data_IF_826926811267
#
_entry.id   IF_826926811267
#
_cell.length_a   1.000
_cell.length_b   1.000
_cell.length_c   1.000
_cell.angle_alpha   90.00
_cell.angle_beta   90.00
_cell.angle_gamma   90.00
#
_symmetry.space_group_name_H-M   'P 1'
#
loop_
_entity.id
_entity.type
_entity.pdbx_description
1 polymer ?
#
# COMPACT_ATOMS: atom_id res chain seq x y z
N UNK A 1 17.77 -1.49 10.57
CA UNK A 1 18.48 -2.42 11.29
C UNK A 1 17.26 -3.94 11.07
N UNK A 2 15.97 -3.61 10.99
CA UNK A 2 15.01 -4.64 10.73
C UNK A 2 15.32 -5.35 9.18
N UNK A 3 15.22 -4.50 7.97
CA UNK A 3 15.50 -5.02 6.64
C UNK A 3 16.66 -6.13 6.35
N UNK A 4 17.70 -5.91 7.43
CA UNK A 4 18.93 -6.63 7.32
C UNK A 4 18.74 -7.85 7.89
N UNK A 5 18.29 -7.68 9.15
CA UNK A 5 18.04 -9.30 9.80
C UNK A 5 16.79 -10.51 9.13
N UNK A 6 15.82 -9.61 8.32
CA UNK A 6 14.73 -9.91 7.77
C UNK A 6 15.65 -11.00 6.91
N UNK A 7 16.68 -10.23 5.67
CA UNK A 7 16.89 -10.54 4.96
C UNK A 7 17.59 -12.07 4.78
N UNK A 8 18.73 -11.71 6.42
CA UNK A 8 19.64 -12.81 6.49
C UNK A 8 18.62 -14.09 7.00
N UNK A 9 17.39 -13.32 7.87
CA UNK A 9 16.38 -14.88 8.13
C UNK A 9 15.70 -16.15 7.11
N UNK A 10 15.43 -14.61 5.55
CA UNK A 10 15.14 -14.98 4.57
C UNK A 10 16.07 -16.20 3.86
N UNK A 11 17.79 -16.19 3.98
CA UNK A 11 18.70 -16.58 3.23
C UNK A 11 18.90 -18.14 4.27
N UNK A 12 18.97 -18.02 5.70
CA UNK A 12 18.94 -18.99 6.38
C UNK A 12 17.94 -19.79 6.55
N UNK A 13 16.29 -19.53 6.40
CA UNK A 13 15.66 -20.56 5.94
C UNK A 13 15.54 -21.18 4.93
N UNK A 14 16.51 -21.01 4.24
CA UNK A 14 16.38 -21.78 2.71
C UNK A 14 15.84 -21.61 1.75
N UNK A 15 14.78 -20.59 1.96
CA UNK A 15 13.52 -20.73 0.78
C UNK A 15 14.46 -19.88 -0.26
N UNK A 16 15.42 -20.08 -0.96
CA UNK A 16 15.69 -19.87 -2.01
C UNK A 16 16.56 -21.02 -2.99
N UNK A 17 16.82 -21.08 -1.79
CA UNK A 17 17.84 -22.67 -2.30
C UNK A 17 16.58 -24.17 -2.70
N UNK A 18 15.57 -23.91 -1.54
CA UNK A 18 14.43 -24.89 -1.72
C UNK A 18 13.98 -24.87 -2.86
N UNK A 19 13.86 -23.75 -3.70
CA UNK A 19 12.54 -23.66 -4.90
C UNK A 19 13.53 -22.71 -6.03
N UNK A 20 14.49 -23.49 -6.34
CA UNK A 20 15.57 -22.85 -7.10
C UNK A 20 14.47 -22.04 -8.64
N UNK A 21 13.37 -22.64 -8.65
CA UNK A 21 13.03 -22.54 -10.61
C UNK A 21 11.88 -21.04 -10.21
N UNK A 22 11.38 -21.30 -8.76
CA UNK A 22 10.67 -19.77 -8.57
C UNK A 22 11.69 -18.40 -8.32
N UNK A 23 12.89 -19.16 -7.33
CA UNK A 23 13.87 -18.40 -6.63
C UNK A 23 15.24 -18.77 -7.43
N UNK A 24 15.78 -18.36 -8.56
CA UNK A 24 16.88 -18.89 -9.85
C UNK A 24 18.47 -18.35 -8.77
N UNK A 25 19.31 -18.53 -8.65
CA UNK A 25 20.33 -18.23 -8.24
C UNK A 25 20.81 -16.70 -8.48
N UNK A 26 20.51 -15.98 -7.67
CA UNK A 26 21.32 -14.61 -7.64
C UNK A 26 20.32 -13.78 -8.27
N UNK A 27 19.05 -14.24 -8.10
CA UNK A 27 17.63 -13.23 -8.17
C UNK A 27 17.34 -12.40 -7.30
N UNK A 28 17.87 -12.96 -6.11
CA UNK A 28 17.54 -12.19 -4.85
C UNK A 28 19.21 -11.64 -4.11
N UNK A 29 19.20 -10.26 -4.19
CA UNK A 29 20.33 -9.37 -3.72
C UNK A 29 20.26 -8.96 -3.19
N UNK A 30 21.03 -8.02 -1.90
CA UNK A 30 20.47 -7.47 -0.96
C UNK A 30 19.96 -5.94 -1.71
N UNK A 31 20.93 -5.69 -2.69
CA UNK A 31 20.05 -4.06 -3.27
C UNK A 31 18.52 -4.61 -4.23
N UNK A 32 18.23 -5.72 -4.02
CA UNK A 32 16.80 -6.09 -4.71
C UNK A 32 16.29 -5.99 -3.81
N UNK A 33 16.24 -6.51 -2.87
CA UNK A 33 15.60 -6.66 -1.25
C UNK A 33 15.01 -5.29 -0.69
N UNK A 34 16.22 -4.53 -0.85
CA UNK A 34 15.98 -3.07 0.30
C UNK A 34 15.06 -2.20 -1.07
N UNK A 35 15.26 -2.28 -2.44
CA UNK A 35 14.16 -2.10 -3.20
C UNK A 35 12.87 -2.67 -3.33
N UNK A 36 13.03 -3.40 -3.32
CA UNK A 36 11.65 -4.36 -3.42
C UNK A 36 10.76 -3.78 -2.12
N UNK A 37 11.52 -3.85 -0.81
CA UNK A 37 10.70 -2.83 0.26
C UNK A 37 10.64 -1.69 0.31
N UNK A 38 11.46 -0.84 -0.21
CA UNK A 38 10.65 0.19 -0.41
C UNK A 38 10.05 0.73 -1.70
N UNK A 39 10.13 -0.11 -2.34
CA UNK A 39 8.70 -0.09 -3.42
C UNK A 39 7.56 -0.49 -2.50
N UNK A 40 7.25 -1.75 -2.03
CA UNK A 40 6.30 -1.92 -1.08
C UNK A 40 6.01 -0.47 -0.38
N UNK A 41 6.66 -0.42 0.43
CA UNK A 41 6.82 0.97 1.55
C UNK A 41 5.93 2.01 1.53
N UNK A 42 6.27 2.59 -0.46
CA UNK A 42 5.97 3.66 -0.72
C UNK A 42 4.61 3.36 -1.97
N UNK A 43 4.37 2.22 -1.91
CA UNK A 43 3.30 2.13 -3.18
C UNK A 43 2.12 1.09 -2.75
N UNK A 44 2.80 0.71 -1.85
CA UNK A 44 1.48 -0.43 -1.36
C UNK A 44 0.64 0.12 -0.52
N UNK A 45 -0.70 -0.13 -0.97
CA UNK A 45 -2.09 0.44 -0.37
C UNK A 45 -2.51 -0.29 0.64
N UNK A 46 -3.41 0.39 1.23
CA UNK A 46 -4.18 -0.87 1.99
C UNK A 46 -4.90 -1.95 1.80
N UNK A 47 -5.29 -2.69 1.89
CA UNK A 47 -6.23 -3.96 1.04
C UNK A 47 -7.54 -3.91 0.96
N UNK A 48 -8.31 -2.67 1.68
CA UNK A 48 -9.32 -1.91 1.82
C UNK A 48 -9.51 -1.42 0.47
N UNK A 49 -8.38 -1.19 -0.32
CA UNK A 49 -8.64 -0.92 -1.79
C UNK A 49 -9.15 -1.83 -2.81
N UNK A 50 -8.92 -2.96 -2.62
CA UNK A 50 -9.14 -4.36 -3.12
C UNK A 50 -10.50 -4.87 -2.83
N UNK A 51 -10.56 -5.12 -1.43
CA UNK A 51 -11.52 -6.11 -0.87
C UNK A 51 -12.74 -5.10 -1.16
N UNK A 52 -13.86 -5.59 -0.72
CA UNK A 52 -15.05 -4.89 -1.41
C UNK A 52 -15.46 -3.87 0.26
N UNK A 53 -16.06 -2.89 0.01
CA UNK A 53 -16.79 -1.99 1.06
C UNK A 53 -17.08 -2.26 2.33
N UNK A 54 -17.89 -3.28 2.35
CA UNK A 54 -18.30 -4.44 3.35
C UNK A 54 -17.27 -5.07 4.65
N UNK A 55 -16.15 -4.68 4.22
CA UNK A 55 -15.31 -5.44 4.88
C UNK A 55 -14.21 -4.52 5.32
N UNK A 56 -13.75 -4.40 6.09
CA UNK A 56 -13.01 -3.81 7.03
C UNK A 56 -10.95 -3.92 6.98
N UNK A 57 -11.23 -5.37 6.76
CA UNK A 57 -9.27 -5.97 6.13
C UNK A 57 -9.91 -7.53 5.83
N UNK A 58 -9.14 -7.45 5.25
CA UNK A 58 -8.66 -8.98 4.34
C UNK A 58 -9.23 -10.62 5.24
N UNK A 59 -8.90 -10.23 6.71
CA UNK A 59 -9.78 -11.29 7.53
C UNK A 59 -10.98 -11.67 7.93
N UNK A 60 -11.58 -11.14 7.40
CA UNK A 60 -13.26 -11.15 6.62
C UNK A 60 -13.69 -11.34 5.90
N UNK A 61 -12.61 -10.71 4.57
CA UNK A 61 -13.30 -10.99 3.24
C UNK A 61 -12.68 -12.56 2.58
N UNK A 62 -14.16 -12.85 2.13
CA UNK A 62 -14.24 -14.13 1.32
C UNK A 62 -14.01 -14.01 -0.33
N UNK A 63 -12.76 -14.52 -0.79
CA UNK A 63 -12.66 -14.36 -2.09
C UNK A 63 -13.51 -15.00 -3.19
N UNK A 64 -14.07 -14.90 -4.37
CA UNK A 64 -15.22 -15.10 -4.78
C UNK A 64 -14.02 -16.59 -5.42
N UNK A 65 -12.63 -16.33 -5.59
CA UNK A 65 -12.29 -17.41 -6.18
C UNK A 65 -10.96 -17.80 -5.15
N UNK A 66 -11.11 -19.10 -4.38
CA UNK A 66 -10.23 -19.45 -3.58
C UNK A 66 -8.88 -19.06 -3.93
N UNK A 67 -8.24 -19.31 -5.23
CA UNK A 67 -6.98 -18.91 -5.57
C UNK A 67 -6.85 -17.53 -5.68
N UNK A 68 -7.87 -16.66 -5.28
CA UNK A 68 -7.26 -15.62 -5.46
C UNK A 68 -6.48 -14.77 -4.36
N UNK A 69 -6.56 -15.46 -3.22
CA UNK A 69 -5.78 -15.18 -1.82
C UNK A 69 -4.99 -16.27 -1.67
N UNK A 70 -3.83 -16.51 -2.29
CA UNK A 70 -2.49 -17.80 -2.15
C UNK A 70 -1.97 -17.35 -0.50
N UNK A 71 -1.89 -16.17 -0.61
CA UNK A 71 -0.93 -16.12 1.25
C UNK A 71 -1.97 -15.61 2.41
N UNK A 72 -2.01 -15.83 3.67
CA UNK A 72 -2.65 -15.66 4.93
C UNK A 72 -3.19 -14.28 5.08
N UNK A 73 -4.44 -14.42 5.60
CA UNK A 73 -5.23 -12.73 5.33
C UNK A 73 -4.12 -11.57 6.07
N UNK A 74 -3.65 -12.22 7.19
CA UNK A 74 -2.91 -11.28 8.23
C UNK A 74 -1.57 -10.70 6.88
N UNK A 75 -1.32 -11.70 6.31
CA UNK A 75 -0.02 -11.06 5.40
C UNK A 75 -0.25 -9.82 4.40
N UNK A 76 -1.86 -9.94 4.01
CA UNK A 76 -2.48 -8.96 3.09
C UNK A 76 -2.70 -7.48 4.00
N UNK A 77 -3.32 -8.04 5.45
CA UNK A 77 -3.52 -6.51 5.95
C UNK A 77 -2.14 -6.38 6.36
N UNK A 78 -1.31 -6.80 6.52
CA UNK A 78 0.54 -6.44 6.81
C UNK A 78 0.84 -5.60 5.50
N UNK A 79 0.66 -6.02 4.55
CA UNK A 79 1.80 -5.86 3.48
C UNK A 79 1.31 -4.91 2.57
N UNK A 80 -0.22 -5.04 2.41
CA UNK A 80 -1.32 -3.97 1.91
C UNK A 80 -1.24 -4.70 0.00
N UNK A 81 -1.60 -3.98 -0.50
CA UNK A 81 -1.80 -4.12 -2.33
C UNK A 81 -1.04 -3.41 -3.08
N UNK A 82 -0.53 -3.75 -4.46
CA UNK A 82 -0.59 -2.57 -5.26
C UNK A 82 -1.21 -2.76 -6.38
N UNK A 83 -1.84 -1.55 -7.01
CA UNK A 83 -2.68 -1.26 -7.79
C UNK A 83 -2.09 -0.68 -9.00
N UNK A 84 -1.82 -1.12 -9.71
CA UNK A 84 -1.09 -0.41 -11.68
C UNK A 84 -2.20 1.02 -11.23
N UNK A 85 -1.04 1.88 -12.27
CA UNK A 85 -1.51 3.08 -12.57
C UNK A 85 -2.05 4.10 -11.34
N UNK A 86 -2.26 3.52 -10.39
CA UNK A 86 -3.09 4.33 -9.39
C UNK A 86 -2.01 4.49 -8.11
N UNK A 87 -0.74 3.61 -7.94
CA UNK A 87 0.05 4.29 -7.50
C UNK A 87 1.37 4.85 -8.15
N UNK A 88 1.17 5.49 -9.28
CA UNK A 88 1.94 6.69 -10.15
C UNK A 88 1.34 7.97 -9.39
N UNK A 89 -0.02 7.88 -9.18
CA UNK A 89 -0.11 9.38 -8.71
C UNK A 89 0.70 10.18 -7.25
N UNK A 90 0.78 10.95 -7.45
CA UNK A 90 1.74 11.48 -6.64
C UNK A 90 0.77 12.15 -5.54
N UNK A 91 1.45 12.52 -4.44
CA UNK A 91 0.94 13.09 -3.04
C UNK A 91 0.63 14.46 -3.00
N UNK A 92 -0.35 14.88 -2.76
CA UNK A 92 -0.83 16.40 -2.49
C UNK A 92 -2.06 16.54 -1.33
N UNK A 93 -1.85 16.91 -0.22
CA UNK A 93 -2.87 17.10 0.33
C UNK A 93 -4.10 18.00 0.22
N UNK A 94 -3.62 19.32 -0.18
CA UNK A 94 -4.69 20.42 -0.41
C UNK A 94 -5.12 20.01 -1.60
N UNK A 95 -4.45 19.72 -3.05
CA UNK A 95 -5.32 19.48 -4.40
C UNK A 95 -5.21 17.90 -4.26
N UNK A 96 -5.93 16.84 -3.49
CA UNK A 96 -5.97 15.99 -3.35
C UNK A 96 -7.62 15.93 -4.29
N UNK A 97 -7.26 15.17 -5.84
CA UNK A 97 -8.46 15.16 -6.26
C UNK A 97 -8.72 13.72 -6.95
N UNK A 98 -8.10 12.50 -6.77
CA UNK A 98 -8.74 11.31 -6.47
C UNK A 98 -8.62 10.54 -5.18
N UNK A 99 -10.17 10.15 -4.86
CA UNK A 99 -10.29 9.49 -4.58
C UNK A 99 -10.73 7.79 -4.94
N UNK A 100 -10.13 6.48 -4.25
CA UNK A 100 -10.17 5.34 -4.19
C UNK A 100 -11.77 5.07 -4.01
N UNK A 101 -12.20 3.86 -4.49
CA UNK A 101 -13.82 3.76 -4.55
C UNK A 101 -13.47 1.76 -4.56
N UNK A 102 -13.78 1.13 -3.61
CA UNK A 102 -13.77 0.08 -3.52
C UNK A 102 -14.63 -0.93 -4.25
N UNK A 103 -14.43 -2.27 -4.51
CA UNK A 103 -15.75 -2.84 -4.94
C UNK A 103 -17.06 -3.09 -4.31
N UNK A 104 -18.24 -2.70 -5.09
CA UNK A 104 -19.31 -2.63 -4.58
C UNK A 104 -20.31 -3.89 -5.44
N UNK A 105 -20.16 -4.76 -4.61
CA UNK A 105 -20.97 -6.74 -4.75
C UNK A 105 -22.43 -6.27 -5.77
N UNK A 106 -23.02 -6.41 -6.08
CA UNK A 106 -24.50 -6.77 -6.26
C UNK A 106 -25.23 -7.64 -4.94
N UNK A 107 -25.29 -6.68 -3.95
CA UNK A 107 -26.13 -7.47 -2.51
C UNK A 107 -27.48 -6.65 -2.62
N UNK A 108 -28.50 -7.60 -2.08
CA UNK A 108 -29.49 -7.08 -1.94
C UNK A 108 -30.19 -6.39 -0.43
N UNK A 109 -29.22 -5.38 -1.08
CA UNK A 109 -29.63 -3.95 -0.14
C UNK A 109 -30.68 -3.16 -0.24
N UNK A 110 -31.63 -3.65 1.06
CA UNK A 110 -32.89 -2.75 1.19
C UNK A 110 -32.72 -1.44 1.59
N UNK A 111 -32.24 -0.47 1.17
CA UNK A 111 -31.96 1.09 1.44
C UNK A 111 -30.70 1.55 1.62
N UNK A 112 -30.02 1.59 0.57
CA UNK A 112 -29.26 2.83 0.02
C UNK A 112 -28.41 2.65 -1.06
N UNK A 113 -28.62 2.99 -1.90
CA UNK A 113 -28.79 2.95 -3.40
C UNK A 113 -27.26 3.52 -3.76
N UNK A 114 -25.83 2.64 -3.61
CA UNK A 114 -25.07 2.63 -4.63
C UNK A 114 -25.01 1.26 -5.66
N UNK A 115 -25.20 1.63 -6.61
CA UNK A 115 -24.92 1.05 -8.23
C UNK A 115 -23.66 -0.14 -7.77
N UNK A 116 -23.71 -1.44 -8.10
CA UNK A 116 -22.60 -2.74 -7.83
C UNK A 116 -21.18 -1.86 -9.03
N UNK A 117 -20.50 -1.62 -8.64
CA UNK A 117 -19.00 -1.50 -9.29
C UNK A 117 -17.74 -2.04 -9.36
N UNK A 118 -16.83 -2.35 -9.96
CA UNK A 118 -15.77 -2.53 -9.69
C UNK A 118 -14.51 -1.89 -9.26
N UNK A 119 -13.56 -1.65 -8.35
CA UNK A 119 -12.94 -0.97 -8.05
C UNK A 119 -12.47 0.04 -8.84
N UNK A 120 -12.76 1.67 -8.82
CA UNK A 120 -12.37 2.56 -9.75
C UNK A 120 -11.91 3.63 -9.07
N UNK A 121 -10.70 4.72 -9.49
CA UNK A 121 -10.45 5.48 -9.40
C UNK A 121 -11.49 6.69 -9.64
N UNK A 122 -11.97 7.72 -8.52
CA UNK A 122 -12.57 8.91 -9.10
C UNK A 122 -12.53 10.45 -8.85
N UNK A 123 -12.24 11.02 -10.04
CA UNK A 123 -12.06 12.58 -9.44
C UNK A 123 -12.75 13.51 -8.73
N UNK A 124 -12.58 13.74 -7.77
CA UNK A 124 -13.53 14.67 -7.02
C UNK A 124 -13.80 16.21 -7.50
N UNK A 125 -12.59 16.96 -8.00
CA UNK A 125 -12.16 18.09 -8.47
C UNK A 125 -11.73 17.98 -9.83
N UNK A 126 -12.70 19.13 -10.65
CA UNK A 126 -12.20 19.18 -11.95
C UNK A 126 -10.48 19.64 -12.04
N UNK A 127 -10.28 18.97 -13.20
CA UNK A 127 -8.66 18.79 -13.16
C UNK A 127 -8.31 19.51 -14.67
N UNK A 128 -7.33 20.29 -14.72
CA UNK A 128 -7.25 21.13 -16.01
C UNK A 128 -6.40 20.58 -17.12
N UNK A 129 -6.49 20.56 -18.38
CA UNK A 129 -5.83 19.73 -19.07
C UNK A 129 -3.94 20.18 -19.08
N UNK A 130 -3.65 18.97 -19.10
CA UNK A 130 -2.01 19.27 -19.12
C UNK A 130 -1.37 19.89 -17.43
N UNK A 131 -2.13 19.95 -16.45
CA UNK A 131 -2.11 19.56 -14.91
C UNK A 131 -1.91 18.22 -14.46
N UNK A 132 -0.88 18.07 -13.46
CA UNK A 132 -0.95 16.75 -12.67
C UNK A 132 -2.27 16.54 -11.69
N UNK A 133 -2.64 15.49 -11.65
CA UNK A 133 -3.23 14.37 -11.00
C UNK A 133 -3.16 14.33 -9.74
N UNK A 134 -3.31 14.28 -8.64
CA UNK A 134 -2.79 14.17 -7.43
C UNK A 134 -4.00 12.82 -6.26
N UNK A 135 -3.17 12.29 -5.40
CA UNK A 135 -3.89 11.66 -4.21
C UNK A 135 -3.63 12.14 -2.80
N UNK A 136 -4.18 11.57 -2.06
CA UNK A 136 -3.99 11.56 -0.49
C UNK A 136 -2.98 10.20 0.19
N UNK A 137 -1.73 9.96 0.50
CA UNK A 137 -1.35 8.97 0.83
C UNK A 137 -1.45 9.04 2.25
N UNK A 138 -2.18 10.26 2.75
CA UNK A 138 -2.42 10.47 4.36
C UNK A 138 -1.70 11.94 4.99
N UNK A 139 -2.08 12.00 5.60
CA UNK A 139 -1.56 13.34 6.84
C UNK A 139 -0.72 12.83 7.65
N UNK A 140 0.20 13.02 7.22
CA UNK A 140 1.85 12.13 7.75
C UNK A 140 2.81 13.23 8.33
N UNK A 141 3.74 12.92 9.37
CA UNK A 141 4.23 13.98 9.69
C UNK A 141 5.86 13.58 8.67
N UNK A 142 6.48 15.07 8.36
CA UNK A 142 7.34 14.53 7.37
C UNK A 142 8.67 13.76 7.41
N UNK A 143 8.78 13.01 9.13
CA UNK A 143 9.78 12.24 9.05
C UNK A 143 9.43 10.57 8.63
N UNK A 144 8.24 10.58 8.65
CA UNK A 144 7.20 9.09 7.66
C UNK A 144 7.00 9.54 6.04
N UNK A 145 7.20 10.65 5.68
CA UNK A 145 7.26 11.13 4.50
C UNK A 145 8.71 10.82 3.58
N UNK A 146 9.47 10.82 4.47
CA UNK A 146 10.99 11.30 4.23
C UNK A 146 11.10 9.65 4.10
N UNK A 147 11.10 9.12 5.11
CA UNK A 147 11.40 7.26 5.16
C UNK A 147 10.89 6.35 4.15
N UNK A 148 9.34 6.87 4.65
CA UNK A 148 8.56 5.63 3.13
C UNK A 148 8.67 6.13 1.68
N UNK A 149 8.63 7.80 1.65
CA UNK A 149 8.23 8.10 0.24
C UNK A 149 9.18 9.34 -0.41
N UNK A 150 10.29 9.02 0.31
CA UNK A 150 11.41 10.09 -0.24
C UNK A 150 11.05 11.72 -0.16
N UNK A 151 9.79 12.30 0.15
CA UNK A 151 9.47 13.63 -0.05
C UNK A 151 9.23 14.50 1.59
N UNK A 152 9.02 15.26 1.81
CA UNK A 152 8.88 16.28 2.77
C UNK A 152 7.94 17.43 2.39
N UNK A 153 6.89 18.40 3.03
CA UNK A 153 6.37 19.29 3.06
C UNK A 153 6.84 20.03 3.64
N UNK A 154 6.99 21.76 2.61
CA UNK A 154 7.35 22.78 3.36
C UNK A 154 5.84 23.30 4.77
N UNK A 155 6.55 23.73 5.82
CA UNK A 155 5.30 23.99 6.33
C UNK A 155 4.17 22.58 7.35
N UNK A 156 4.79 21.65 7.03
CA UNK A 156 3.77 20.45 7.42
C UNK A 156 3.11 20.58 8.55
N UNK A 157 1.77 20.68 8.95
CA UNK A 157 1.68 21.32 10.09
C UNK A 157 1.21 19.79 10.91
N UNK A 158 1.56 18.51 10.69
CA UNK A 158 1.19 17.51 11.14
C UNK A 158 2.76 17.13 11.72
N UNK A 159 3.93 17.70 10.97
CA UNK A 159 5.40 17.62 11.40
C UNK A 159 5.50 17.46 13.28
N UNK A 160 5.98 16.48 13.15
CA UNK A 160 6.41 16.36 14.93
C UNK A 160 8.13 16.08 15.00
N UNK A 161 8.32 16.54 16.70
CA UNK A 161 9.53 16.56 16.55
C UNK A 161 9.79 15.33 18.09
N UNK A 162 10.86 14.02 17.98
CA UNK A 162 10.21 13.20 18.86
C UNK A 162 11.62 13.71 19.91
N UNK A 163 11.64 14.14 21.32
CA UNK A 163 12.49 14.60 22.66
C UNK A 163 12.80 13.09 23.23
N UNK A 164 13.69 12.38 23.30
CA UNK A 164 14.21 11.44 24.01
C UNK A 164 15.31 11.91 24.78
N UNK A 165 15.04 11.59 26.14
CA UNK A 165 16.21 12.04 27.00
C UNK A 165 17.14 10.89 27.21
N UNK A 166 17.77 10.87 26.71
CA UNK A 166 19.66 9.83 26.72
C UNK A 166 19.73 10.05 28.43
N UNK A 167 18.91 9.25 29.40
CA UNK A 167 19.21 8.66 30.81
C UNK A 167 19.88 7.23 30.16
N UNK A 168 20.88 7.37 29.71
CA UNK A 168 21.44 5.46 29.20
C UNK A 168 22.69 5.55 29.61
#
# INVERSE_FOLDING_TARGET
MQLASEFIALLEAGILERFPETFPPGLITWDRWVWAASIVASRAMPVTCYIDKSHANASTFQPRNPKEFQSPAEIWDELGVMVPLLDMLNHEIESQQVKWEPNVEDGDHDGDEEEPHSPRAILEKKAKKGNEIYTAYGDYPNNRLICQYGMAHVNNAKDEVRIGWGLS
#
